data_IF_105848465011
#
_entry.id   IF_105848465011
#
_cell.length_a   1.000
_cell.length_b   1.000
_cell.length_c   1.000
_cell.angle_alpha   90.00
_cell.angle_beta   90.00
_cell.angle_gamma   90.00
#
_symmetry.space_group_name_H-M   'P 1'
#
loop_
_entity.id
_entity.type
_entity.pdbx_description
1 polymer ?
#
# COMPACT_ATOMS: atom_id res chain seq x y z
N UNK A 1 12.12 11.90 -1.41
CA UNK A 1 12.20 12.84 0.09
C UNK A 1 11.03 12.15 1.35
N UNK A 2 11.40 11.31 1.80
CA UNK A 2 10.94 11.01 2.76
C UNK A 2 10.41 11.62 3.71
N UNK A 3 10.16 12.68 4.49
CA UNK A 3 9.75 13.82 4.78
C UNK A 3 8.19 14.69 4.17
N UNK A 4 7.90 14.30 3.08
CA UNK A 4 6.98 14.39 2.23
C UNK A 4 5.59 13.69 3.09
N UNK A 5 6.00 12.32 3.13
CA UNK A 5 5.20 11.23 3.89
C UNK A 5 4.75 11.42 5.26
N UNK A 6 5.15 12.13 6.00
CA UNK A 6 5.23 13.13 7.49
C UNK A 6 4.05 13.57 7.72
N UNK A 7 3.63 14.66 6.46
CA UNK A 7 3.05 15.57 6.95
C UNK A 7 1.46 15.22 5.91
N UNK A 8 1.49 13.74 5.73
CA UNK A 8 0.16 13.22 4.91
C UNK A 8 -1.11 13.08 6.19
N UNK A 9 -1.88 13.79 6.91
CA UNK A 9 -2.45 12.76 7.55
C UNK A 9 -3.49 11.86 7.63
N UNK A 10 -3.89 11.73 6.16
CA UNK A 10 -4.60 10.35 5.64
C UNK A 10 -3.37 9.28 4.97
N UNK A 11 -2.13 9.34 5.55
CA UNK A 11 -1.41 7.77 5.46
C UNK A 11 -1.54 7.07 6.83
N UNK A 12 -2.05 6.05 6.57
CA UNK A 12 -2.88 5.24 7.02
C UNK A 12 -0.60 4.14 8.07
N UNK A 13 -0.65 4.73 8.99
CA UNK A 13 0.33 4.47 9.85
C UNK A 13 0.29 2.59 10.71
N UNK A 14 -0.55 2.33 10.41
CA UNK A 14 -0.92 0.94 11.18
C UNK A 14 -0.39 -0.40 10.42
N UNK A 15 -1.15 -1.50 11.37
CA UNK A 15 -1.05 -2.93 10.40
C UNK A 15 -1.94 -2.43 9.34
N UNK A 16 -1.76 -4.12 8.31
CA UNK A 16 -2.37 -3.84 7.07
C UNK A 16 -3.95 -4.56 7.44
N UNK A 17 -4.67 -4.15 7.14
CA UNK A 17 -6.32 -4.54 7.14
C UNK A 17 -6.62 -5.64 6.44
N UNK A 18 -7.14 -6.88 6.57
CA UNK A 18 -7.44 -8.27 5.74
C UNK A 18 -8.04 -8.27 4.35
N UNK A 19 -8.42 -7.00 4.42
CA UNK A 19 -8.58 -6.23 3.03
C UNK A 19 -7.71 -6.25 2.11
N UNK A 20 -6.97 -4.78 2.43
CA UNK A 20 -5.58 -4.47 1.72
C UNK A 20 -4.46 -5.91 1.86
N UNK A 21 -4.80 -6.72 2.77
CA UNK A 21 -3.64 -8.44 2.28
C UNK A 21 -4.34 -8.50 1.04
N UNK A 22 -6.02 -9.11 1.16
CA UNK A 22 -6.11 -9.70 -0.06
C UNK A 22 -5.73 -9.16 -1.17
N UNK A 23 -6.09 -7.53 -1.14
CA UNK A 23 -5.68 -7.16 -2.46
C UNK A 23 -4.62 -7.13 -2.43
N UNK A 24 -3.68 -6.95 -1.62
CA UNK A 24 -1.88 -7.26 -2.18
C UNK A 24 -1.49 -8.84 -2.70
N UNK A 25 -2.11 -10.05 -1.89
CA UNK A 25 -1.96 -11.32 -2.43
C UNK A 25 -2.61 -11.47 -3.99
N UNK A 26 -3.64 -11.05 -4.53
CA UNK A 26 -4.44 -11.28 -5.47
C UNK A 26 -3.69 -10.40 -6.70
N UNK A 27 -3.14 -9.33 -6.26
CA UNK A 27 -2.00 -8.37 -6.78
C UNK A 27 -0.16 -9.10 -7.49
N UNK A 28 0.17 -9.12 -5.96
CA UNK A 28 1.23 -10.02 -6.38
C UNK A 28 1.45 -11.52 -7.66
N UNK A 29 -0.12 -12.11 -6.94
CA UNK A 29 -0.77 -13.22 -8.00
C UNK A 29 -0.53 -12.88 -9.44
N UNK A 30 -0.81 -11.66 -9.88
CA UNK A 30 -1.16 -11.03 -11.22
C UNK A 30 0.17 -10.39 -11.87
N UNK A 31 0.88 -9.90 -10.92
CA UNK A 31 2.02 -8.92 -11.92
C UNK A 31 3.24 -8.91 -11.07
N UNK A 32 3.03 -10.39 -10.10
CA UNK A 32 4.38 -10.19 -9.57
C UNK A 32 4.96 -9.62 -8.69
N UNK A 33 6.20 -9.28 -8.53
CA UNK A 33 7.43 -8.43 -7.25
C UNK A 33 7.33 -6.66 -7.93
N UNK A 34 6.22 -6.15 -7.93
CA UNK A 34 5.70 -4.94 -8.43
C UNK A 34 5.38 -4.45 -7.35
N UNK A 35 5.55 -4.25 -5.66
CA UNK A 35 5.54 -3.58 -4.90
C UNK A 35 4.74 -2.14 -4.94
N UNK A 36 5.74 -1.33 -5.65
CA UNK A 36 5.53 0.22 -5.72
C UNK A 36 3.56 0.34 -6.43
N UNK A 37 3.83 -0.50 -7.42
CA UNK A 37 2.34 -0.10 -7.92
C UNK A 37 1.31 -1.43 -7.48
N UNK A 38 1.50 -1.61 -6.06
CA UNK A 38 0.81 -2.32 -5.44
C UNK A 38 0.29 -1.63 -4.14
N UNK A 39 1.19 -0.56 -3.78
CA UNK A 39 1.11 0.41 -3.09
C UNK A 39 0.13 1.41 -3.71
N UNK A 40 0.35 1.89 -4.57
CA UNK A 40 -0.49 2.75 -5.29
C UNK A 40 -1.70 2.50 -5.86
N UNK A 41 -2.24 1.44 -5.70
CA UNK A 41 -3.55 0.74 -5.56
C UNK A 41 -4.30 0.88 -3.91
N UNK A 42 -3.51 1.37 -2.99
CA UNK A 42 -4.03 1.00 -1.66
C UNK A 42 -3.84 2.43 -1.07
N UNK A 43 -5.12 3.14 -0.84
CA UNK A 43 -5.42 4.44 -1.14
C UNK A 43 -5.10 4.76 0.63
N UNK A 44 -4.02 5.90 0.65
CA UNK A 44 -3.07 5.79 2.36
C UNK A 44 -2.40 5.45 2.74
N UNK A 45 -1.61 4.74 1.66
CA UNK A 45 -0.48 3.97 1.65
C UNK A 45 0.50 4.27 1.26
#
# INVERSE_FOLDING_TARGET
LRWANHLRPELKKGALTREEEQIIIQMHAKIGNKWARMAALLPGR
#
